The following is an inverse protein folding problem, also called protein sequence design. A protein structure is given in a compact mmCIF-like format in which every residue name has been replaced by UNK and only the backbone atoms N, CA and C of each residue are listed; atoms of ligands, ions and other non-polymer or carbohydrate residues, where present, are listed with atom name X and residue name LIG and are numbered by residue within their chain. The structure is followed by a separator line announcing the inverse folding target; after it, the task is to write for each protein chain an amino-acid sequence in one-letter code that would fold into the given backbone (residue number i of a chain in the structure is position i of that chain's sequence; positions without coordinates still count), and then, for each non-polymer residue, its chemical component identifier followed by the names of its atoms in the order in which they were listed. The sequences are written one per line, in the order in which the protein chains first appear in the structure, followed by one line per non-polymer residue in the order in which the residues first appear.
data_IF_034063281405
#
_entry.id   IF_034063281405
#
_cell.length_a   1.000
_cell.length_b   1.000
_cell.length_c   1.000
_cell.angle_alpha   90.00
_cell.angle_beta   90.00
_cell.angle_gamma   90.00
#
_symmetry.space_group_name_H-M   'P 1'
#
loop_
_entity.id
_entity.type
_entity.pdbx_description
1 polymer ?
#
# COMPACT_ATOMS: atom_id res chain seq x y z
N UNK A 1 -29.19 0.60 1.29
CA UNK A 1 -27.79 1.06 1.59
C UNK A 1 -26.99 -0.37 0.91
N UNK A 2 -26.33 0.02 -0.27
CA UNK A 2 -25.39 -0.84 -1.01
C UNK A 2 -24.29 -0.35 -0.43
N UNK A 3 -23.23 -0.83 0.50
CA UNK A 3 -22.33 -0.89 0.73
C UNK A 3 -20.90 -0.95 -0.07
N UNK A 4 -21.67 -1.28 -2.14
CA UNK A 4 -20.42 -1.71 -3.03
C UNK A 4 -19.49 -0.90 -3.76
N UNK A 5 -19.77 0.52 -3.46
CA UNK A 5 -18.91 1.18 -4.37
C UNK A 5 -18.26 2.07 -3.33
N UNK A 6 -17.31 1.58 -2.48
CA UNK A 6 -16.53 2.67 -2.31
C UNK A 6 -15.15 1.88 -2.80
N UNK A 7 -14.64 3.33 -3.05
CA UNK A 7 -13.42 2.93 -3.51
C UNK A 7 -12.18 2.69 -2.34
N UNK A 8 -12.13 1.47 -2.93
CA UNK A 8 -11.11 1.08 -1.35
C UNK A 8 -10.04 1.75 -2.10
N UNK A 9 -8.94 2.17 -1.37
CA UNK A 9 -7.25 2.89 -2.12
C UNK A 9 -6.66 1.78 -1.19
N UNK A 10 -5.47 0.91 -2.27
CA UNK A 10 -4.59 0.53 -1.33
C UNK A 10 -3.44 1.48 -1.45
N UNK A 11 -3.12 2.25 -0.55
CA UNK A 11 -1.56 2.95 -0.85
C UNK A 11 -0.17 1.89 -0.28
N UNK A 12 0.37 1.59 -0.85
CA UNK A 12 2.09 1.18 -0.62
C UNK A 12 2.74 2.31 -0.79
N UNK A 13 3.41 2.13 0.44
CA UNK A 13 4.59 3.39 0.91
C UNK A 13 5.83 2.56 1.06
N UNK A 14 6.95 3.01 -0.03
CA UNK A 14 8.34 2.00 0.30
C UNK A 14 9.32 3.52 0.90
N UNK A 15 10.11 2.45 1.79
CA UNK A 15 10.81 3.83 2.82
C UNK A 15 12.21 2.96 2.27
N UNK A 16 13.41 3.35 2.20
CA UNK A 16 14.66 2.91 1.74
C UNK A 16 15.13 2.57 3.21
N UNK A 17 15.72 1.87 3.79
CA UNK A 17 16.45 2.23 5.22
C UNK A 17 17.74 1.38 4.66
N UNK A 18 18.79 2.33 5.24
CA UNK A 18 20.29 1.78 4.79
C UNK A 18 20.32 -0.17 4.77
N UNK A 19 19.34 -0.90 5.45
CA UNK A 19 19.40 -2.19 5.51
C UNK A 19 18.41 -2.59 4.81
N UNK A 20 17.59 -2.30 3.82
CA UNK A 20 17.51 -2.93 2.83
C UNK A 20 15.27 -1.81 2.59
N UNK A 21 14.51 -2.10 2.44
CA UNK A 21 13.08 -1.72 2.04
C UNK A 21 12.18 -2.14 2.84
N UNK A 22 11.35 -1.29 3.82
CA UNK A 22 10.64 -0.87 4.59
C UNK A 22 9.15 -0.58 3.53
N UNK A 23 8.38 -1.92 3.39
CA UNK A 23 7.30 -1.36 2.55
C UNK A 23 6.18 -1.23 3.43
N UNK A 24 4.69 0.06 3.44
CA UNK A 24 3.86 0.05 4.08
C UNK A 24 2.65 -0.05 3.74
N UNK A 25 1.50 -1.14 3.69
CA UNK A 25 0.31 -0.76 2.85
C UNK A 25 -0.67 -0.05 3.85
N UNK A 26 -1.30 1.19 3.59
CA UNK A 26 -2.61 1.03 4.63
C UNK A 26 -3.71 1.37 3.08
N UNK A 27 -4.74 0.38 3.63
CA UNK A 27 -6.31 0.51 2.93
C UNK A 27 -7.29 1.96 3.24
N UNK A 28 -7.10 2.65 2.10
CA UNK A 28 -7.81 3.96 2.79
C UNK A 28 -9.44 4.20 1.86
N UNK A 29 -10.23 4.34 2.35
CA UNK A 29 -11.89 4.34 1.45
C UNK A 29 -11.58 5.72 0.88
N UNK A 30 -12.88 6.00 -0.38
CA UNK A 30 -12.80 7.15 -1.35
C UNK A 30 -12.44 8.27 -0.72
N UNK A 31 -12.90 8.73 0.22
CA UNK A 31 -12.76 9.99 0.64
C UNK A 31 -11.08 10.09 1.31
N UNK A 32 -10.36 9.22 1.30
CA UNK A 32 -9.13 9.58 1.42
C UNK A 32 -8.24 9.65 2.57
N UNK A 33 -9.77 10.12 3.35
CA UNK A 33 -9.21 11.04 4.79
C UNK A 33 -8.95 9.57 5.94
N UNK A 34 -8.83 8.51 5.97
CA UNK A 34 -8.19 8.19 6.98
C UNK A 34 -8.09 6.52 6.37
N UNK A 35 -6.45 5.96 7.07
CA UNK A 35 -6.80 4.38 6.60
C UNK A 35 -7.50 3.49 7.60
N UNK A 36 -8.33 2.41 6.70
CA UNK A 36 -9.12 1.77 6.90
C UNK A 36 -8.21 0.47 7.50
N UNK A 37 -8.11 0.49 8.50
CA UNK A 37 -8.33 -0.82 9.69
C UNK A 37 -6.35 -0.51 9.86
N UNK A 38 -5.81 -1.91 9.82
CA UNK A 38 -4.09 -1.89 10.44
C UNK A 38 -3.08 -1.87 9.68
N UNK A 39 -2.23 -0.71 9.14
CA UNK A 39 -1.11 -0.75 7.91
C UNK A 39 -0.52 -2.20 8.08
N UNK A 40 -0.26 -2.30 6.83
CA UNK A 40 0.44 -3.79 7.04
C UNK A 40 1.99 -3.35 6.47
N UNK A 41 2.57 -3.69 7.16
CA UNK A 41 4.15 -3.32 7.46
C UNK A 41 4.93 -4.89 7.07
N UNK A 42 5.72 -4.89 5.58
CA UNK A 42 7.00 -5.80 5.64
C UNK A 42 8.04 -5.64 4.93
N UNK A 43 9.42 -6.10 5.26
CA UNK A 43 10.84 -5.71 4.85
C UNK A 43 10.78 -6.28 3.48
N UNK A 44 11.28 -5.81 2.42
CA UNK A 44 11.67 -6.26 1.23
C UNK A 44 12.85 -6.24 1.29
N UNK A 45 13.74 -6.99 0.15
CA UNK A 45 15.05 -6.73 -0.20
C UNK A 45 15.58 -5.62 -1.60
N UNK A 46 13.99 -5.55 -1.82
CA UNK A 46 14.25 -4.84 -3.55
C UNK A 46 12.74 -4.12 -3.39
N UNK A 47 12.69 -2.88 -4.02
CA UNK A 47 11.49 -2.30 -4.86
C UNK A 47 10.90 -3.07 -5.32
N UNK A 48 11.12 -3.60 -5.65
CA UNK A 48 10.27 -4.81 -7.01
C UNK A 48 9.33 -5.60 -6.45
N UNK A 49 10.30 -6.38 -5.46
CA UNK A 49 9.06 -7.12 -4.37
C UNK A 49 8.25 -6.60 -3.47
N UNK A 50 8.59 -5.13 -3.23
CA UNK A 50 7.83 -4.67 -2.25
C UNK A 50 6.67 -3.95 -3.06
N UNK A 51 6.47 -3.29 -4.34
CA UNK A 51 5.74 -3.27 -5.91
C UNK A 51 4.98 -4.83 -5.94
N UNK A 52 5.73 -6.15 -6.14
CA UNK A 52 5.03 -7.09 -6.22
C UNK A 52 3.98 -7.37 -5.38
N UNK A 53 4.37 -7.63 -4.12
CA UNK A 53 3.48 -7.97 -3.05
C UNK A 53 2.33 -6.30 -2.90
N UNK A 54 2.66 -5.56 -3.06
CA UNK A 54 1.45 -4.76 -3.19
C UNK A 54 0.31 -4.74 -4.10
N UNK A 55 0.76 -5.70 -5.27
CA UNK A 55 0.29 -5.74 -6.16
C UNK A 55 -0.98 -7.32 -5.93
N UNK A 56 -0.01 -7.86 -5.49
CA UNK A 56 -0.77 -9.05 -4.94
C UNK A 56 -1.84 -8.83 -3.97
N UNK A 57 -1.29 -8.14 -2.70
CA UNK A 57 -2.54 -7.75 -1.69
C UNK A 57 -3.70 -6.80 -2.07
N UNK A 58 -3.34 -5.73 -3.09
CA UNK A 58 -4.64 -5.50 -3.85
C UNK A 58 -5.38 -6.21 -4.80
N UNK A 59 -4.71 -7.34 -5.16
CA UNK A 59 -5.39 -8.17 -6.07
C UNK A 59 -6.71 -8.86 -5.03
N UNK A 60 -6.02 -9.70 -4.27
CA UNK A 60 -6.40 -10.38 -3.11
C UNK A 60 -7.17 -9.88 -2.14
N UNK A 61 -7.21 -8.40 -2.34
CA UNK A 61 -8.50 -7.79 -1.99
C UNK A 61 -9.43 -6.94 -2.89
N UNK A 62 -9.07 -7.72 -3.81
CA UNK A 62 -10.67 -7.26 -4.88
C UNK A 62 -10.33 -5.83 -5.29
N UNK A 63 -9.41 -4.89 -4.97
CA UNK A 63 -9.67 -3.40 -5.45
C UNK A 63 -9.08 -3.41 -6.51
N UNK A 64 -9.68 -2.27 -7.18
CA UNK A 64 -9.98 -1.74 -8.36
C UNK A 64 -8.85 -0.75 -8.39
N UNK A 65 -8.80 0.31 -7.90
CA UNK A 65 -7.41 1.42 -7.45
C UNK A 65 -6.24 1.48 -6.28
N UNK A 66 -5.15 0.90 -6.33
CA UNK A 66 -4.28 0.99 -5.91
C UNK A 66 -3.26 2.02 -6.37
N UNK A 67 -2.56 2.32 -5.30
CA UNK A 67 -1.89 3.97 -5.80
C UNK A 67 0.14 3.37 -4.86
N UNK A 68 0.80 3.13 -5.65
CA UNK A 68 2.16 3.47 -5.27
C UNK A 68 2.81 4.30 -4.98
N UNK A 69 3.45 5.12 -3.53
CA UNK A 69 4.10 5.61 -3.58
C UNK A 69 5.20 5.61 -2.71
N UNK A 70 6.04 5.82 -4.05
CA UNK A 70 7.64 5.79 -3.23
C UNK A 70 8.08 6.72 -2.67
N UNK A 71 7.99 6.46 -1.04
CA UNK A 71 9.14 7.50 -0.08
C UNK A 71 10.58 6.69 -0.11
N UNK A 72 11.43 7.44 -1.11
CA UNK A 72 12.57 7.39 -0.92
C UNK A 72 13.22 8.62 -0.12
N UNK A 73 13.32 8.34 1.14
CA UNK A 73 14.07 9.37 1.80
C UNK A 73 15.25 9.44 1.11
N UNK A 74 15.36 10.74 0.39
CA UNK A 74 16.42 11.16 -0.23
C UNK A 74 17.06 11.71 0.69
N UNK A 75 18.15 11.66 1.50
CA UNK A 75 19.20 12.14 1.88
C UNK A 75 20.46 12.84 0.84
#
# INVERSE_FOLDING_TARGET
MRWDDRVMIVRLTIDQDGTGFRARISKRDDEGNAPVGTPEIFLVHTKEEAKKRAKDLARALGLKTYRVVDKTLKD
#
